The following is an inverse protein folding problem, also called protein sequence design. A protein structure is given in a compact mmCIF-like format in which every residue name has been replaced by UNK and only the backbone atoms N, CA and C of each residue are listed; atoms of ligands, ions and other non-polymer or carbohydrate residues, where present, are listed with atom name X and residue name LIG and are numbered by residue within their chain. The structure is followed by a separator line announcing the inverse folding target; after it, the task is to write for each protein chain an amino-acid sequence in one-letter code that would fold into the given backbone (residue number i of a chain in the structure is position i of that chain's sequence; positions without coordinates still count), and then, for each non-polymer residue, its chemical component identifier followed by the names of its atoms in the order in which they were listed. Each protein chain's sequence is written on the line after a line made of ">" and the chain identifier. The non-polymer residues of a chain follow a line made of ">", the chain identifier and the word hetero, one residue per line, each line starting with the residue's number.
data_IF_713965397007
#
_entry.id   IF_713965397007
#
_cell.length_a   1.000
_cell.length_b   1.000
_cell.length_c   1.000
_cell.angle_alpha   90.00
_cell.angle_beta   90.00
_cell.angle_gamma   90.00
#
_symmetry.space_group_name_H-M   'P 1'
#
loop_
_entity.id
_entity.type
_entity.pdbx_description
1 polymer ?
#
# COMPACT_ATOMS: atom_id res chain seq x y z
N UNK A 1 -0.05 -9.82 -2.95
CA UNK A 1 -1.06 -9.48 -3.73
C UNK A 1 -2.57 -9.10 -3.31
N UNK A 2 -2.88 -9.53 -2.51
CA UNK A 2 -4.49 -8.80 -1.79
C UNK A 2 -4.24 -7.50 -1.82
N UNK A 3 -3.88 -7.38 -0.95
CA UNK A 3 -3.28 -5.59 -0.65
C UNK A 3 -3.48 -4.52 -2.20
N UNK A 4 -2.52 -4.84 -3.17
CA UNK A 4 -2.94 -4.11 -4.38
C UNK A 4 -3.78 -4.63 -5.07
N UNK A 5 -4.65 -5.67 -5.10
CA UNK A 5 -6.08 -5.76 -5.94
C UNK A 5 -6.97 -5.39 -5.05
N UNK A 6 -6.93 -4.72 -3.57
CA UNK A 6 -7.99 -4.04 -3.15
C UNK A 6 -7.97 -2.77 -2.58
N UNK A 7 -6.26 -2.52 -2.73
CA UNK A 7 -6.09 -1.33 -2.58
C UNK A 7 -5.12 -0.58 -3.19
N UNK A 8 -4.63 -1.20 -4.04
CA UNK A 8 -3.56 -0.61 -5.09
C UNK A 8 -3.87 0.82 -5.62
N UNK A 9 -5.30 1.28 -5.82
CA UNK A 9 -5.18 2.53 -5.89
C UNK A 9 -5.50 3.38 -4.66
N UNK A 10 -5.67 3.43 -3.64
CA UNK A 10 -5.30 3.73 -2.76
C UNK A 10 -3.69 4.93 -2.51
N UNK A 11 -3.91 6.28 -2.17
CA UNK A 11 -3.01 7.12 -2.06
C UNK A 11 -2.20 7.19 -0.40
N UNK A 12 -1.17 6.84 -0.66
CA UNK A 12 0.01 6.70 0.28
C UNK A 12 0.37 8.21 1.20
N UNK A 13 0.80 9.33 -0.12
CA UNK A 13 0.83 10.54 -0.35
C UNK A 13 0.21 11.38 -1.19
N UNK A 14 0.18 12.50 -1.67
CA UNK A 14 -0.26 13.42 -2.81
C UNK A 14 0.21 12.75 -4.07
N UNK A 15 -0.51 12.54 -4.85
CA UNK A 15 0.08 11.97 -6.61
C UNK A 15 0.89 10.63 -6.19
N UNK A 16 1.23 9.62 -4.86
CA UNK A 16 1.66 8.41 -4.92
C UNK A 16 0.52 7.26 -4.20
N UNK A 17 0.63 6.44 -5.03
CA UNK A 17 -0.14 5.19 -4.92
C UNK A 17 0.50 4.11 -4.35
N UNK A 18 -0.13 3.01 -3.37
CA UNK A 18 0.21 1.98 -2.96
C UNK A 18 0.36 0.83 -3.99
N UNK A 19 -0.10 0.70 -5.21
CA UNK A 19 0.06 0.65 -6.40
C UNK A 19 1.45 0.60 -6.56
N UNK A 20 1.80 2.31 -7.03
CA UNK A 20 3.03 2.62 -7.21
C UNK A 20 4.22 2.60 -6.51
N UNK A 21 3.89 2.16 -5.24
CA UNK A 21 5.17 2.54 -4.33
C UNK A 21 5.46 0.61 -4.19
N UNK A 22 4.42 -0.05 -4.09
CA UNK A 22 4.86 -1.15 -3.59
C UNK A 22 5.36 -1.93 -5.64
N UNK A 23 5.19 -1.87 -6.56
CA UNK A 23 5.53 -2.26 -7.94
C UNK A 23 7.00 -1.38 -8.03
N UNK A 24 7.32 -0.48 -7.52
CA UNK A 24 8.46 0.01 -7.46
C UNK A 24 9.52 -0.62 -6.00
N UNK A 25 9.36 -1.37 -5.59
CA UNK A 25 9.90 -2.35 -4.67
C UNK A 25 9.79 -3.43 -5.10
N UNK A 26 9.16 -3.84 -5.68
CA UNK A 26 9.31 -5.02 -6.09
C UNK A 26 9.48 -5.37 -7.48
N UNK A 27 10.21 -4.03 -7.81
CA UNK A 27 10.68 -4.63 -9.31
C UNK A 27 11.92 -5.54 -9.50
N UNK A 28 11.90 -6.56 -10.90
CA UNK A 28 12.30 -7.28 -11.26
C UNK A 28 12.27 -8.58 -10.12
N UNK A 29 11.05 -8.67 -9.51
CA UNK A 29 10.44 -10.22 -8.65
C UNK A 29 9.50 -10.77 -9.64
N UNK A 30 9.73 -11.89 -10.14
CA UNK A 30 8.94 -12.82 -10.69
C UNK A 30 8.67 -13.94 -9.49
N UNK A 31 6.84 -13.89 -9.58
CA UNK A 31 6.52 -14.81 -8.69
C UNK A 31 6.45 -15.92 -9.19
N UNK A 32 6.70 -17.16 -8.01
CA UNK A 32 6.33 -18.57 -8.99
C UNK A 32 4.99 -19.04 -8.88
N UNK A 33 3.90 -18.84 -8.70
CA UNK A 33 2.81 -19.03 -8.62
C UNK A 33 1.97 -17.90 -10.06
N UNK A 34 1.74 -18.90 -11.12
CA UNK A 34 1.28 -18.15 -11.99
C UNK A 34 -0.20 -17.09 -12.28
N UNK A 35 -0.61 -17.24 -11.58
CA UNK A 35 -1.68 -16.40 -11.21
C UNK A 35 -1.28 -15.36 -10.81
N UNK A 36 -0.56 -15.32 -9.64
CA UNK A 36 -0.25 -14.18 -8.85
C UNK A 36 1.11 -13.23 -9.75
N UNK A 37 1.87 -14.27 -10.80
CA UNK A 37 2.66 -13.44 -11.83
C UNK A 37 1.75 -13.08 -12.95
N UNK A 38 0.62 -13.58 -13.24
CA UNK A 38 -0.18 -12.72 -14.03
C UNK A 38 -0.75 -11.26 -13.82
N UNK A 39 -1.33 -11.72 -12.23
CA UNK A 39 -1.91 -10.47 -11.55
C UNK A 39 -0.72 -9.28 -11.76
N UNK A 40 0.63 -9.44 -11.75
CA UNK A 40 1.79 -8.65 -11.27
C UNK A 40 1.54 -8.10 -12.15
N UNK A 41 1.76 -8.80 -13.74
CA UNK A 41 2.13 -8.37 -15.09
C UNK A 41 0.88 -7.43 -15.49
N UNK A 42 -0.21 -7.74 -15.21
CA UNK A 42 -1.38 -6.78 -15.50
C UNK A 42 -0.90 -5.65 -14.87
N UNK A 43 -0.51 -5.61 -13.18
CA UNK A 43 -0.24 -4.35 -12.30
C UNK A 43 0.46 -3.53 -13.48
N UNK A 44 1.78 -4.16 -13.42
CA UNK A 44 3.02 -3.63 -14.39
C UNK A 44 2.31 -2.79 -15.40
N UNK A 45 1.99 -3.92 -16.40
CA UNK A 45 1.84 -2.98 -17.74
C UNK A 45 0.52 -1.88 -17.70
N UNK A 46 -0.49 -1.56 -17.15
CA UNK A 46 -1.34 -0.57 -16.54
C UNK A 46 -0.28 0.46 -16.06
N UNK A 47 0.25 0.29 -15.11
CA UNK A 47 1.26 0.93 -14.65
C UNK A 47 2.04 2.00 -15.51
N UNK A 48 2.94 1.02 -16.12
CA UNK A 48 3.57 2.32 -17.15
C UNK A 48 2.99 2.71 -18.18
N UNK A 49 1.14 2.84 -18.31
CA UNK A 49 0.52 3.40 -18.98
C UNK A 49 -0.46 4.49 -18.32
N UNK A 50 0.69 4.79 -17.51
CA UNK A 50 -0.14 5.69 -16.05
C UNK A 50 -1.51 5.52 -15.92
N UNK A 51 -2.05 3.99 -15.85
CA UNK A 51 -3.11 4.14 -15.41
C UNK A 51 -3.35 2.55 -14.18
N UNK A 52 -4.14 3.00 -13.19
CA UNK A 52 -4.24 2.09 -11.90
C UNK A 52 -5.61 1.32 -11.61
N UNK A 53 -5.08 0.20 -12.12
CA UNK A 53 -5.98 -1.13 -12.18
C UNK A 53 -6.78 -0.88 -10.77
N UNK A 54 -8.65 -0.67 -10.84
CA UNK A 54 -8.89 -1.20 -9.45
C UNK A 54 -9.63 -2.26 -9.08
N UNK A 55 -10.33 -2.68 -8.12
CA UNK A 55 -10.91 -4.46 -7.82
C UNK A 55 -12.09 -3.80 -8.52
N UNK A 56 -12.61 -3.63 -8.89
CA UNK A 56 -13.80 -3.51 -10.83
C UNK A 56 -13.25 -4.04 -11.78
N UNK A 57 -12.01 -3.38 -11.95
CA UNK A 57 -11.18 -4.28 -12.87
C UNK A 57 -11.33 -5.75 -13.12
N UNK A 58 -10.78 -6.34 -12.21
CA UNK A 58 -10.49 -7.78 -11.26
C UNK A 58 -11.93 -8.29 -11.23
N UNK A 59 -12.95 -7.73 -10.58
CA UNK A 59 -13.75 -8.25 -10.97
C UNK A 59 -14.63 -8.95 -12.30
N UNK A 60 -14.68 -7.89 -13.22
CA UNK A 60 -15.04 -7.64 -14.42
C UNK A 60 -14.01 -9.02 -14.94
N UNK A 61 -12.55 -9.47 -14.83
CA UNK A 61 -11.50 -9.64 -15.59
C UNK A 61 -12.10 -10.87 -16.44
N UNK A 62 -11.77 -11.04 -17.94
CA UNK A 62 -12.31 -11.87 -18.45
C UNK A 62 -11.86 -13.36 -18.43
N UNK A 63 -10.83 -13.70 -17.46
CA UNK A 63 -10.33 -14.75 -16.91
C UNK A 63 -11.09 -15.22 -15.42
N UNK A 64 -11.75 -16.66 -15.73
CA UNK A 64 -12.47 -16.36 -14.20
C UNK A 64 -11.89 -17.24 -12.78
N UNK A 65 -10.21 -17.70 -13.34
CA UNK A 65 -9.29 -17.79 -11.98
C UNK A 65 -9.23 -16.54 -11.27
N UNK A 66 -8.69 -15.54 -11.91
CA UNK A 66 -8.65 -13.60 -11.66
C UNK A 66 -9.91 -13.14 -10.93
N UNK A 67 -11.38 -13.04 -11.58
CA UNK A 67 -11.95 -13.25 -10.53
C UNK A 67 -12.69 -13.68 -9.60
N UNK A 68 -12.58 -15.02 -9.84
CA UNK A 68 -13.08 -16.14 -8.25
C UNK A 68 -11.80 -15.86 -7.04
N UNK A 69 -10.64 -15.63 -7.41
CA UNK A 69 -9.82 -14.91 -6.53
C UNK A 69 -9.80 -13.66 -6.11
N UNK A 70 -10.47 -12.83 -7.16
CA UNK A 70 -11.22 -11.56 -6.26
C UNK A 70 -12.05 -11.45 -5.42
N UNK A 71 -13.50 -12.28 -6.39
CA UNK A 71 -14.42 -12.28 -5.60
C UNK A 71 -13.79 -13.24 -3.81
N UNK A 72 -13.38 -14.33 -4.27
CA UNK A 72 -12.83 -14.96 -2.70
C UNK A 72 -12.47 -13.95 -1.49
N UNK A 73 -11.32 -12.86 -2.18
CA UNK A 73 -10.83 -11.72 -1.13
C UNK A 73 -11.76 -11.20 -1.05
N UNK A 74 -13.32 -10.58 -1.63
CA UNK A 74 -14.06 -9.89 -1.23
C UNK A 74 -15.25 -10.46 -0.36
N UNK A 75 -15.79 -11.70 -0.78
CA UNK A 75 -16.51 -12.49 0.02
C UNK A 75 -15.92 -12.97 1.36
N UNK A 76 -14.52 -13.14 1.31
CA UNK A 76 -14.34 -14.04 2.94
C UNK A 76 -14.25 -12.69 3.73
N UNK A 77 -14.71 -11.17 3.09
CA UNK A 77 -15.21 -9.91 3.70
C UNK A 77 -16.49 -9.91 4.28
N UNK A 78 -17.84 -10.65 3.04
CA UNK A 78 -18.91 -10.25 3.26
C UNK A 78 -19.77 -11.46 4.22
N UNK A 79 -19.41 -12.75 4.13
CA UNK A 79 -19.94 -13.78 4.88
C UNK A 79 -19.32 -13.93 6.54
N UNK A 80 -17.91 -13.44 6.75
CA UNK A 80 -17.66 -12.95 7.68
C UNK A 80 -18.45 -11.85 8.95
N UNK A 81 -19.54 -11.25 7.92
CA UNK A 81 -20.01 -9.72 7.83
C UNK A 81 -21.32 -9.90 8.52
N UNK A 82 -22.29 -11.24 7.87
CA UNK A 82 -23.20 -11.63 7.47
C UNK A 82 -23.88 -12.53 8.91
N UNK A 83 -22.61 -13.80 8.92
CA UNK A 83 -22.97 -14.45 9.93
C UNK A 83 -22.96 -14.31 11.23
N UNK A 84 -22.14 -13.04 11.48
CA UNK A 84 -22.42 -12.14 13.21
C UNK A 84 -23.57 -11.40 13.33
N UNK A 85 -24.03 -10.98 12.61
CA UNK A 85 -24.86 -10.18 12.67
C UNK A 85 -26.39 -10.71 13.46
N UNK A 86 -26.67 -12.16 12.83
CA UNK A 86 -27.77 -12.97 12.98
C UNK A 86 -27.23 -13.36 14.49
N UNK A 87 -26.10 -13.49 14.88
CA UNK A 87 -25.64 -14.49 16.36
C UNK A 87 -25.49 -13.65 17.17
N UNK A 88 -25.02 -12.35 17.53
CA UNK A 88 -24.91 -11.50 18.75
C UNK A 88 -25.18 -10.01 18.89
N UNK A 89 -26.32 -9.44 18.88
CA UNK A 89 -26.44 -8.14 19.43
C UNK A 89 -25.39 -7.27 19.86
N UNK A 90 -24.49 -8.05 19.84
CA UNK A 90 -23.67 -7.00 20.88
C UNK A 90 -22.09 -7.09 19.78
N UNK A 91 -21.40 -5.80 19.56
CA UNK A 91 -20.04 -5.25 18.95
C UNK A 91 -18.60 -5.77 19.87
N UNK A 92 -18.57 -7.02 19.65
CA UNK A 92 -17.32 -7.36 19.39
C UNK A 92 -15.69 -6.77 18.74
N UNK A 93 -15.15 -6.52 19.31
CA UNK A 93 -14.00 -6.46 18.16
C UNK A 93 -13.46 -7.49 17.11
N UNK A 94 -13.40 -7.66 15.72
CA UNK A 94 -13.74 -8.75 15.23
C UNK A 94 -11.86 -9.07 14.70
N UNK A 95 -11.92 -10.55 14.66
CA UNK A 95 -10.79 -11.03 13.14
C UNK A 95 -11.05 -10.06 11.98
N UNK A 96 -11.71 -9.15 11.34
CA UNK A 96 -11.74 -8.50 10.63
C UNK A 96 -11.46 -7.00 10.78
N UNK A 97 -11.61 -7.04 12.24
CA UNK A 97 -11.10 -5.16 12.39
C UNK A 97 -9.66 -5.76 12.57
N UNK A 98 -9.08 -7.13 12.62
CA UNK A 98 -7.85 -7.58 12.31
C UNK A 98 -6.76 -7.74 11.10
N UNK A 99 -7.88 -8.04 9.80
CA UNK A 99 -7.53 -8.21 8.86
C UNK A 99 -7.38 -6.19 8.29
N UNK A 100 -8.27 -5.51 8.36
CA UNK A 100 -8.46 -4.40 7.94
C UNK A 100 -7.35 -3.98 8.70
N UNK A 101 -7.14 -4.09 9.89
CA UNK A 101 -5.83 -3.52 10.57
C UNK A 101 -4.28 -4.10 10.26
N UNK A 102 -4.93 -5.16 9.74
CA UNK A 102 -3.67 -5.71 9.15
C UNK A 102 -3.18 -5.17 7.84
N UNK A 103 -4.43 -4.71 7.20
CA UNK A 103 -4.18 -3.89 5.46
C UNK A 103 -3.92 -2.71 5.60
N UNK A 104 -4.24 -2.04 6.72
CA UNK A 104 -4.05 -0.41 7.20
C UNK A 104 -2.52 -0.36 7.80
N UNK A 105 -2.26 -1.49 8.92
CA UNK A 105 -0.48 -1.78 9.49
C UNK A 105 -0.11 -1.98 8.42
N UNK A 106 -0.12 -2.60 7.13
CA UNK A 106 0.71 -2.76 5.83
C UNK A 106 0.49 -1.63 5.18
N UNK A 107 -0.06 -0.77 5.00
CA UNK A 107 -0.25 0.64 4.55
C UNK A 107 0.86 1.29 5.25
N UNK A 108 0.41 1.69 6.23
CA UNK A 108 1.16 2.68 7.33
C UNK A 108 2.90 2.03 7.36
N UNK A 109 3.27 0.44 7.46
CA UNK A 109 4.49 -0.24 7.57
C UNK A 109 5.09 0.48 6.02
N UNK A 110 4.25 0.37 4.74
CA UNK A 110 4.79 0.51 3.58
C UNK A 110 5.16 2.59 3.38
N UNK A 111 4.04 3.26 4.01
CA UNK A 111 4.10 4.69 4.15
C UNK A 111 5.41 5.19 5.02
N UNK A 112 5.45 4.59 5.89
CA UNK A 112 7.25 4.58 7.00
C UNK A 112 8.10 4.36 6.31
N UNK A 113 7.98 3.27 5.88
CA UNK A 113 8.81 2.65 4.80
C UNK A 113 9.26 3.16 3.50
N UNK A 114 8.53 4.03 3.09
CA UNK A 114 8.84 5.66 1.91
C UNK A 114 8.90 6.39 2.45
N UNK A 115 8.72 6.91 3.66
CA UNK A 115 9.41 8.26 4.12
C UNK A 115 10.54 8.17 4.48
N UNK A 116 11.26 6.69 5.18
CA UNK A 116 12.25 6.51 5.52
C UNK A 116 13.38 6.30 4.21
N UNK A 117 13.21 5.83 3.14
CA UNK A 117 13.61 5.99 1.61
C UNK A 117 14.02 7.11 1.54
N UNK A 118 12.90 8.03 1.00
CA UNK A 118 13.39 9.55 0.72
C UNK A 118 14.15 10.39 1.70
N UNK A 119 14.18 10.07 3.27
CA UNK A 119 15.10 10.52 3.98
C UNK A 119 16.37 9.93 3.42
N UNK A 120 16.62 8.96 3.53
CA UNK A 120 17.41 8.12 2.80
C UNK A 120 18.12 8.53 1.68
N UNK A 121 17.43 8.77 0.42
CA UNK A 121 17.76 9.52 -0.83
C UNK A 121 18.13 11.14 -0.67
N UNK A 122 17.59 11.74 0.35
CA UNK A 122 17.84 13.06 0.73
C UNK A 122 19.80 13.35 1.12
N UNK A 123 19.83 12.20 2.03
CA UNK A 123 21.12 12.48 2.50
C UNK A 123 22.26 12.33 1.50
N UNK A 124 21.77 11.14 0.54
CA UNK A 124 22.91 10.12 -0.36
C UNK A 124 22.94 11.56 -1.19
N UNK A 125 21.83 12.25 -2.22
CA UNK A 125 22.11 14.03 -2.33
C UNK A 125 22.19 15.10 -1.82
N UNK A 126 22.57 15.31 -0.67
CA UNK A 126 22.98 15.86 0.23
C UNK A 126 24.59 15.75 0.14
N UNK A 127 25.14 14.85 0.28
CA UNK A 127 26.42 14.24 0.11
C UNK A 127 27.20 14.22 -1.35
N UNK A 128 26.26 14.45 -2.45
CA UNK A 128 27.13 14.79 -3.83
C UNK A 128 26.98 16.24 -4.17
N UNK A 129 25.93 17.02 -3.40
CA UNK A 129 25.71 17.96 -3.53
C UNK A 129 26.76 18.91 -3.71
N UNK A 130 27.10 20.08 -4.97
CA UNK A 130 27.98 20.93 -5.21
C UNK A 130 28.02 21.96 -4.86
N UNK A 131 27.34 22.79 -4.76
CA UNK A 131 26.16 23.94 -3.99
C UNK A 131 25.84 24.15 -2.74
N UNK A 132 26.29 24.81 -2.35
CA UNK A 132 25.70 25.44 -0.62
C UNK A 132 24.09 25.18 -1.00
N UNK A 133 23.64 25.97 -1.78
CA UNK A 133 22.36 26.51 -2.42
C UNK A 133 21.04 24.84 -2.62
N UNK A 134 22.02 23.94 -3.23
CA UNK A 134 21.37 22.79 -3.52
C UNK A 134 21.33 21.86 -2.16
N UNK A 135 22.67 22.31 -1.51
CA UNK A 135 22.31 21.01 -0.23
C UNK A 135 21.60 21.70 0.78
N UNK A 136 21.39 23.60 0.61
CA UNK A 136 20.20 23.89 1.59
C UNK A 136 18.64 23.28 0.76
N UNK A 137 18.25 23.56 0.00
CA UNK A 137 17.50 22.65 -0.72
C UNK A 137 16.76 21.41 -0.35
N UNK A 138 17.56 20.26 -0.46
CA UNK A 138 18.24 18.86 -0.66
C UNK A 138 18.13 18.75 1.06
N UNK A 139 18.35 19.50 2.28
CA UNK A 139 18.33 19.75 3.75
C UNK A 139 16.87 20.13 4.17
N UNK A 140 15.89 20.89 3.41
CA UNK A 140 14.65 21.61 3.51
C UNK A 140 13.61 19.99 3.02
N UNK A 141 13.76 19.63 2.28
CA UNK A 141 13.01 18.41 1.65
C UNK A 141 13.08 17.12 2.62
N UNK A 142 14.65 17.01 3.25
CA UNK A 142 14.73 15.78 4.48
C UNK A 142 14.16 16.55 5.83
N UNK A 143 14.01 17.78 5.62
CA UNK A 143 13.78 18.26 7.27
C UNK A 143 11.89 18.72 6.64
N UNK A 144 11.03 17.99 6.15
CA UNK A 144 9.63 18.15 5.36
C UNK A 144 9.49 16.37 5.91
N UNK A 145 10.13 15.30 5.02
CA UNK A 145 9.76 14.10 5.39
C UNK A 145 9.98 13.95 6.44
N UNK A 146 11.28 14.23 7.69
CA UNK A 146 11.61 14.08 8.66
C UNK A 146 10.21 14.51 9.86
N UNK A 147 9.86 15.53 9.56
CA UNK A 147 8.52 16.40 9.95
C UNK A 147 7.33 15.28 10.04
N UNK A 148 7.30 15.18 8.65
CA UNK A 148 6.32 13.32 8.63
C UNK A 148 5.98 12.60 9.13
N UNK A 149 7.42 11.62 9.67
CA UNK A 149 7.88 10.93 10.31
C UNK A 149 7.29 11.25 11.81
N UNK A 150 7.88 12.36 11.87
CA UNK A 150 7.61 12.45 13.49
C UNK A 150 6.06 12.36 13.82
N UNK A 151 5.21 13.04 12.85
CA UNK A 151 4.38 13.38 13.10
C UNK A 151 3.26 11.57 13.26
N UNK A 152 3.86 10.91 12.26
CA UNK A 152 3.63 9.70 12.10
C UNK A 152 3.79 8.43 13.23
N UNK A 153 4.84 8.51 13.40
CA UNK A 153 5.55 8.22 15.05
C UNK A 153 4.36 8.48 16.21
N UNK A 154 3.85 9.60 16.42
CA UNK A 154 2.93 10.34 17.37
C UNK A 154 1.87 9.47 17.50
N UNK A 155 1.42 9.91 16.24
CA UNK A 155 -0.22 8.83 16.21
C UNK A 155 -0.41 7.18 16.27
N UNK A 156 1.03 7.11 15.77
CA UNK A 156 1.34 5.23 16.27
C UNK A 156 1.73 4.92 17.41
N UNK A 157 2.36 6.19 17.94
CA UNK A 157 2.15 5.87 19.80
C UNK A 157 1.35 5.93 20.34
N UNK A 158 0.29 6.56 20.36
CA UNK A 158 -1.01 7.22 21.03
C UNK A 158 -1.92 6.08 20.93
N UNK A 159 -1.88 5.34 19.62
CA UNK A 159 -2.67 4.10 19.38
C UNK A 159 -2.33 2.40 20.52
N UNK A 160 -0.71 2.75 20.89
CA UNK A 160 -0.31 1.40 21.46
C UNK A 160 -0.56 1.58 23.18
N UNK A 161 -0.69 2.72 23.75
CA UNK A 161 -0.91 3.10 24.87
C UNK A 161 -2.16 2.75 25.62
#
# INVERSE_FOLDING_TARGET
>A
MRLLVVHGARELEPGITVCQYVLGQIEGIDLRDPVYNHLLTLFRENFSRNHILTTDYFLQHHEPEIRNLTIEWLTQKHELSELWKEKYEIYVPFETDVLDKTAFNNILRLKKAFIEEKMKICLQQAAHAQTEEEQHAIMTEFMFYKGISMAAARELGSVIG
#
